data_IF_845368854698
#
_entry.id   IF_845368854698
#
_cell.length_a   1.000
_cell.length_b   1.000
_cell.length_c   1.000
_cell.angle_alpha   90.00
_cell.angle_beta   90.00
_cell.angle_gamma   90.00
#
_symmetry.space_group_name_H-M   'P 1'
#
loop_
_entity.id
_entity.type
_entity.pdbx_description
1 polymer ?
#
# COMPACT_ATOMS: atom_id res chain seq x y z
N UNK A 1 21.64 -2.20 -28.33
CA UNK A 1 20.60 -1.33 -27.82
C UNK A 1 20.45 -0.92 -26.63
N UNK A 2 20.36 0.39 -26.22
CA UNK A 2 20.11 0.56 -24.40
C UNK A 2 18.70 0.82 -24.22
N UNK A 3 18.12 -0.58 -23.58
CA UNK A 3 16.52 -0.47 -22.99
C UNK A 3 16.48 0.80 -22.00
N UNK A 4 16.14 1.17 -23.11
CA UNK A 4 15.62 2.57 -22.10
C UNK A 4 14.26 2.35 -21.55
N UNK A 5 13.60 3.20 -20.35
CA UNK A 5 12.34 2.66 -19.65
C UNK A 5 12.42 1.81 -19.12
N UNK A 6 13.54 1.01 -18.32
CA UNK A 6 13.57 -0.26 -17.34
C UNK A 6 12.51 -0.98 -17.21
N UNK A 7 11.53 -1.26 -17.93
CA UNK A 7 10.55 -2.22 -18.33
C UNK A 7 11.31 -3.51 -17.83
N UNK A 8 10.56 -4.35 -16.89
CA UNK A 8 10.57 -5.39 -16.57
C UNK A 8 11.97 -5.92 -15.70
N UNK A 9 12.97 -4.52 -15.32
CA UNK A 9 13.71 -4.21 -14.05
C UNK A 9 13.28 -4.13 -13.16
N UNK A 10 13.58 -5.33 -12.07
CA UNK A 10 13.41 -5.31 -10.46
C UNK A 10 14.08 -3.95 -10.20
N UNK A 11 14.05 -3.22 -9.58
CA UNK A 11 14.57 -2.28 -9.14
C UNK A 11 15.08 -2.35 -7.59
N UNK A 12 13.91 -2.93 -6.91
CA UNK A 12 13.94 -2.99 -5.54
C UNK A 12 13.10 -4.50 -4.73
N UNK A 13 13.48 -4.60 -3.60
CA UNK A 13 12.47 -4.87 -2.71
C UNK A 13 11.80 -4.24 -2.09
N UNK A 14 10.22 -4.60 -1.80
CA UNK A 14 9.35 -4.18 -1.33
C UNK A 14 8.14 -4.42 -0.34
N UNK A 15 7.92 -4.15 0.54
CA UNK A 15 6.77 -5.20 1.70
C UNK A 15 5.13 -3.85 1.94
N UNK A 16 5.31 -2.47 1.22
CA UNK A 16 4.32 -1.71 1.03
C UNK A 16 3.17 -2.47 0.14
N UNK A 17 3.55 -2.69 -1.29
CA UNK A 17 2.28 -2.90 -2.12
C UNK A 17 2.72 -4.26 -2.84
N UNK A 18 1.62 -4.57 -3.61
CA UNK A 18 2.16 -5.75 -4.72
C UNK A 18 1.20 -5.46 -5.66
N UNK A 19 0.95 -5.91 -6.98
CA UNK A 19 0.38 -5.19 -8.43
C UNK A 19 0.16 -6.24 -9.03
N UNK A 20 -0.99 -7.26 -9.33
CA UNK A 20 -1.42 -7.92 -10.34
C UNK A 20 -1.85 -7.12 -11.51
N UNK A 21 -1.13 -6.97 -12.37
CA UNK A 21 -1.46 -5.79 -13.91
C UNK A 21 -2.57 -6.85 -14.24
N UNK A 22 -2.33 -7.95 -15.07
CA UNK A 22 -2.73 -9.32 -15.63
C UNK A 22 -3.91 -9.45 -15.13
N UNK A 23 -4.68 -9.86 -13.41
CA UNK A 23 -5.82 -9.92 -13.06
C UNK A 23 -6.34 -8.50 -12.75
N UNK A 24 -5.28 -7.46 -12.86
CA UNK A 24 -6.18 -5.56 -12.33
C UNK A 24 -6.34 -5.83 -10.53
N UNK A 25 -5.53 -6.03 -10.04
CA UNK A 25 -5.85 -6.33 -8.77
C UNK A 25 -4.22 -5.36 -8.31
N UNK A 26 -4.69 -4.78 -6.69
CA UNK A 26 -3.24 -4.27 -6.02
C UNK A 26 -4.14 -4.68 -4.59
N UNK A 27 -2.87 -4.51 -4.00
CA UNK A 27 -2.61 -5.12 -2.64
C UNK A 27 -1.90 -3.56 -1.66
N UNK A 28 -2.04 -2.88 -0.44
CA UNK A 28 -1.37 -2.10 0.28
C UNK A 28 -1.34 -3.85 1.55
N UNK A 29 0.22 -3.36 1.75
CA UNK A 29 0.78 -4.25 3.20
C UNK A 29 -0.25 -5.71 3.51
N UNK A 30 -0.56 -6.50 2.03
CA UNK A 30 -1.45 -7.22 2.10
C UNK A 30 -2.79 -7.66 1.84
N UNK A 31 -3.61 -6.03 2.64
CA UNK A 31 -5.47 -5.62 2.21
C UNK A 31 -5.51 -5.37 0.51
N UNK A 32 -6.22 -6.01 0.40
CA UNK A 32 -6.85 -6.03 -0.71
C UNK A 32 -7.27 -4.41 -1.35
N UNK A 33 -7.15 -3.41 -2.02
CA UNK A 33 -7.29 -2.01 -2.06
C UNK A 33 -8.56 -1.71 -1.96
N UNK A 34 -9.37 -2.77 -2.27
CA UNK A 34 -10.90 -2.45 -2.81
C UNK A 34 -11.46 -2.33 -1.34
N UNK A 35 -10.85 -3.29 -0.20
CA UNK A 35 -11.29 -3.31 1.26
C UNK A 35 -11.03 -2.03 1.74
N UNK A 36 -10.06 -1.69 1.87
CA UNK A 36 -9.37 -0.16 2.29
C UNK A 36 -10.01 1.39 1.27
N UNK A 37 -10.31 0.71 0.41
CA UNK A 37 -11.58 2.22 0.02
C UNK A 37 -12.62 1.73 0.85
N UNK A 38 -13.18 0.73 0.69
CA UNK A 38 -14.35 0.78 1.09
C UNK A 38 -15.17 0.84 2.53
N UNK A 39 -13.72 0.19 3.73
CA UNK A 39 -14.05 0.33 5.12
C UNK A 39 -12.70 0.89 5.87
N UNK A 40 -11.96 1.91 5.13
CA UNK A 40 -10.39 2.58 6.06
C UNK A 40 -10.61 4.12 5.55
N UNK A 41 -10.30 4.58 6.39
CA UNK A 41 -10.14 6.19 6.46
C UNK A 41 -8.82 6.88 5.66
N UNK A 42 -8.58 7.68 5.22
CA UNK A 42 -7.28 8.11 4.64
C UNK A 42 -6.36 8.11 5.62
N UNK A 43 -6.59 8.28 6.92
CA UNK A 43 -5.67 8.85 8.24
C UNK A 43 -5.45 7.04 8.66
N UNK A 44 -6.24 6.56 8.59
CA UNK A 44 -6.04 4.78 8.48
C UNK A 44 -4.83 4.38 7.57
N UNK A 45 -5.28 4.32 6.15
CA UNK A 45 -4.37 4.06 5.35
C UNK A 45 -2.98 4.70 5.24
N UNK A 46 -2.50 6.08 5.32
CA UNK A 46 -1.27 7.18 5.61
C UNK A 46 -0.77 6.35 6.74
N UNK A 47 -1.28 5.59 8.00
CA UNK A 47 -0.52 4.93 9.32
C UNK A 47 -0.13 3.64 8.67
N UNK A 48 -0.86 2.64 7.55
CA UNK A 48 -0.74 1.76 7.22
C UNK A 48 0.22 1.27 6.50
N UNK A 49 0.64 2.31 5.78
CA UNK A 49 1.66 2.59 4.21
C UNK A 49 3.23 2.71 5.13
N UNK A 50 2.88 3.73 6.21
CA UNK A 50 4.10 3.95 7.32
C UNK A 50 4.08 2.92 8.11
N UNK A 51 3.56 2.19 8.94
CA UNK A 51 3.86 1.27 9.61
C UNK A 51 3.75 0.17 9.60
N UNK A 52 3.24 -0.15 8.36
CA UNK A 52 3.03 -1.24 7.77
C UNK A 52 1.54 -2.66 8.87
N UNK A 53 0.70 -1.71 9.35
CA UNK A 53 -0.54 -2.55 10.15
C UNK A 53 -0.89 -1.28 9.88
N UNK A 54 -2.44 -1.72 10.00
CA UNK A 54 -3.43 -1.19 10.68
C UNK A 54 -3.53 -0.33 12.16
N UNK A 55 -3.63 0.90 12.35
CA UNK A 55 -3.92 1.28 13.76
C UNK A 55 -4.79 0.81 14.53
N UNK A 56 -4.26 1.54 16.03
CA UNK A 56 -4.92 1.25 17.16
C UNK A 56 -6.29 1.91 17.28
N UNK A 57 -6.87 1.93 17.86
CA UNK A 57 -8.10 3.28 18.66
C UNK A 57 -7.17 4.36 18.61
N UNK A 58 -6.09 3.78 19.72
CA UNK A 58 -5.30 5.12 20.16
C UNK A 58 -4.36 5.92 19.48
N UNK A 59 -3.73 4.63 19.11
CA UNK A 59 -2.65 5.55 17.21
C UNK A 59 -3.66 6.39 16.29
N UNK A 60 -4.52 5.83 15.79
CA UNK A 60 -5.78 6.99 14.58
C UNK A 60 -6.08 8.10 15.92
N UNK A 61 -6.45 7.55 17.34
CA UNK A 61 -6.59 9.07 17.69
C UNK A 61 -5.40 10.08 17.75
N UNK A 62 -4.23 9.29 18.16
CA UNK A 62 -2.98 10.49 18.53
C UNK A 62 -2.51 10.96 17.15
N UNK A 63 -2.57 10.55 15.81
CA UNK A 63 -2.89 11.19 14.70
C UNK A 63 -3.59 11.96 14.46
N UNK A 64 -4.59 11.97 14.61
CA UNK A 64 -5.80 12.80 14.75
C UNK A 64 -5.48 14.15 15.32
N UNK A 65 -4.48 14.13 16.12
CA UNK A 65 -4.14 15.50 17.04
C UNK A 65 -3.51 16.97 16.38
#
# INVERSE_FOLDING_TARGET
MSDKGLREVIAAQTRISDIDGAAGRLWYVGYEIEDLARNASFEEVIYLLHNLELPTRAELEELNR
#
